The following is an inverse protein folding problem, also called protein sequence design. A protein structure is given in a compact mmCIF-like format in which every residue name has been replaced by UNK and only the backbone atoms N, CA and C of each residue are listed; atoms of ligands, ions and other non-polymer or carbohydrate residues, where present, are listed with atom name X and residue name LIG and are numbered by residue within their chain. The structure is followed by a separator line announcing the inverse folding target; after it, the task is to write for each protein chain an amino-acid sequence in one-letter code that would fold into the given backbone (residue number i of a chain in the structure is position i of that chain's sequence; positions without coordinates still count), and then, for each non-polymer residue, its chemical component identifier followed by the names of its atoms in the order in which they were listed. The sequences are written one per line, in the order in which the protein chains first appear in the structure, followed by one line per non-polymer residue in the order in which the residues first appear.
data_IF_702324112649
#
_entry.id   IF_702324112649
#
_cell.length_a   1.000
_cell.length_b   1.000
_cell.length_c   1.000
_cell.angle_alpha   90.00
_cell.angle_beta   90.00
_cell.angle_gamma   90.00
#
_symmetry.space_group_name_H-M   'P 1'
#
loop_
_entity.id
_entity.type
_entity.pdbx_description
1 polymer ?
#
# COMPACT_ATOMS: atom_id res chain seq x y z
N UNK A 1 17.89 32.22 -7.35
CA UNK A 1 16.90 30.83 -7.20
C UNK A 1 16.00 31.33 -7.00
N UNK A 2 14.49 30.21 -7.82
CA UNK A 2 13.31 30.68 -7.92
C UNK A 2 12.57 30.71 -6.27
N UNK A 3 11.36 30.71 -6.15
CA UNK A 3 10.48 31.02 -5.28
C UNK A 3 10.16 29.25 -4.72
N UNK A 4 9.90 29.24 -3.89
CA UNK A 4 9.05 28.10 -3.25
C UNK A 4 7.41 28.35 -2.87
N UNK A 5 7.15 28.02 -3.83
CA UNK A 5 5.83 27.42 -4.48
C UNK A 5 4.61 28.00 -3.29
N UNK A 6 3.37 28.96 -3.31
CA UNK A 6 2.67 29.69 -2.08
C UNK A 6 1.94 28.86 -1.77
N UNK A 7 1.79 28.85 -0.58
CA UNK A 7 0.80 27.86 0.30
C UNK A 7 -0.67 28.74 0.07
N UNK A 8 -1.65 28.34 -0.95
CA UNK A 8 -2.72 29.29 -0.98
C UNK A 8 -3.16 29.24 -2.44
N UNK A 9 -2.78 28.94 -3.20
CA UNK A 9 -3.40 28.64 -4.68
C UNK A 9 -4.79 27.75 -4.59
N UNK A 10 -5.97 28.08 -4.38
CA UNK A 10 -7.42 27.46 -4.53
C UNK A 10 -7.17 25.87 -5.14
N UNK A 11 -6.51 26.12 -6.36
CA UNK A 11 -5.69 24.61 -7.36
C UNK A 11 -5.13 23.80 -6.37
N UNK A 12 -4.05 23.91 -5.53
CA UNK A 12 -3.15 23.05 -4.50
C UNK A 12 -3.48 22.56 -3.69
N UNK A 13 -4.71 23.84 -2.93
CA UNK A 13 -5.31 23.69 -1.64
C UNK A 13 -6.33 22.03 -2.45
N UNK A 14 -7.23 22.61 -3.39
CA UNK A 14 -8.07 22.04 -3.94
C UNK A 14 -7.53 19.98 -4.35
N UNK A 15 -6.11 20.02 -5.12
CA UNK A 15 -5.51 19.41 -5.07
C UNK A 15 -4.99 18.17 -3.48
N UNK A 16 -4.41 19.16 -2.84
CA UNK A 16 -3.70 18.08 -1.36
C UNK A 16 -5.24 17.53 -0.40
N UNK A 17 -6.68 18.52 -0.39
CA UNK A 17 -7.50 17.63 -0.07
C UNK A 17 -8.36 17.10 -0.54
N UNK A 18 -7.89 16.61 -2.28
CA UNK A 18 -8.22 15.41 -2.74
C UNK A 18 -7.31 14.20 -2.55
N UNK A 19 -6.46 14.27 -1.80
CA UNK A 19 -5.04 13.25 -2.08
C UNK A 19 -5.50 12.64 -0.40
N UNK A 20 -5.83 13.79 0.98
CA UNK A 20 -6.03 13.64 2.05
C UNK A 20 -7.49 13.03 2.48
N UNK A 21 -7.57 11.99 3.12
CA UNK A 21 -9.00 11.95 3.22
C UNK A 21 -8.96 10.77 4.49
N UNK A 22 -9.65 11.25 5.13
CA UNK A 22 -9.56 10.73 6.71
C UNK A 22 -10.37 9.57 6.52
N UNK A 23 -11.58 8.93 5.78
CA UNK A 23 -12.19 7.99 5.37
C UNK A 23 -11.26 6.67 5.30
N UNK A 24 -10.44 6.90 3.73
CA UNK A 24 -9.37 5.98 3.32
C UNK A 24 -8.34 5.66 4.62
N UNK A 25 -7.75 6.35 4.96
CA UNK A 25 -7.06 6.64 6.88
C UNK A 25 -7.46 5.84 7.29
N UNK A 26 -8.95 5.84 7.94
CA UNK A 26 -8.87 4.64 8.86
C UNK A 26 -9.60 3.38 8.22
N UNK A 27 -9.51 3.52 7.41
CA UNK A 27 -10.17 1.96 6.56
C UNK A 27 -8.77 1.38 6.49
N UNK A 28 -7.95 2.01 6.21
CA UNK A 28 -6.27 1.83 5.77
C UNK A 28 -5.73 0.44 7.40
N UNK A 29 -6.34 1.03 8.79
CA UNK A 29 -5.88 0.09 9.86
C UNK A 29 -6.59 -0.63 10.17
N UNK A 30 -8.46 -0.78 9.78
CA UNK A 30 -9.07 -1.83 9.59
C UNK A 30 -9.08 -3.11 8.99
N UNK A 31 -8.21 -2.81 7.42
CA UNK A 31 -7.64 -3.92 6.98
C UNK A 31 -6.53 -4.23 6.93
N UNK A 32 -5.52 -3.52 7.74
CA UNK A 32 -4.33 -4.22 8.13
C UNK A 32 -4.78 -5.09 9.45
N UNK A 33 -6.08 -4.59 10.20
CA UNK A 33 -6.07 -5.80 11.64
C UNK A 33 -7.05 -7.51 10.46
N UNK A 34 -7.42 -6.97 9.52
CA UNK A 34 -8.48 -7.88 8.92
C UNK A 34 -7.21 -8.75 8.08
N UNK A 35 -5.85 -8.11 8.00
CA UNK A 35 -4.53 -8.86 7.31
C UNK A 35 -4.96 -9.02 5.74
N UNK A 36 -6.20 -7.85 4.69
CA UNK A 36 -5.94 -7.88 3.85
C UNK A 36 -4.86 -6.84 3.11
N UNK A 37 -4.50 -5.96 3.66
CA UNK A 37 -2.88 -5.48 3.54
C UNK A 37 -2.20 -6.07 4.14
N UNK A 38 -1.26 -6.72 4.33
CA UNK A 38 -0.34 -7.70 4.26
C UNK A 38 0.48 -7.23 4.57
N UNK A 39 1.48 -5.34 3.94
CA UNK A 39 2.35 -5.30 4.57
C UNK A 39 2.54 -3.51 4.81
N UNK A 40 3.34 -3.09 5.66
CA UNK A 40 3.68 -1.69 6.14
C UNK A 40 5.33 -1.43 5.73
N UNK A 41 4.70 -0.23 5.00
CA UNK A 41 6.20 0.64 4.53
C UNK A 41 6.61 1.77 4.80
N UNK A 42 7.99 2.16 4.46
CA UNK A 42 8.40 3.65 5.44
C UNK A 42 7.86 5.04 4.52
N UNK A 43 8.25 4.85 3.31
CA UNK A 43 8.34 5.96 2.34
C UNK A 43 9.30 6.74 2.64
N UNK A 44 10.50 6.05 2.87
CA UNK A 44 12.05 6.88 3.97
C UNK A 44 11.97 8.25 3.09
N UNK A 45 11.79 9.47 4.05
CA UNK A 45 12.59 10.81 2.93
C UNK A 45 11.56 11.30 2.12
N UNK A 46 10.33 10.62 2.15
CA UNK A 46 9.47 11.11 1.10
C UNK A 46 7.55 10.79 1.38
N UNK A 47 7.60 11.18 2.42
CA UNK A 47 6.33 11.26 3.50
C UNK A 47 6.30 10.12 4.56
N UNK A 48 7.49 9.41 5.00
CA UNK A 48 7.67 8.50 6.08
C UNK A 48 8.94 8.07 6.66
N UNK A 49 9.12 7.54 8.03
CA UNK A 49 9.90 7.95 9.02
C UNK A 49 10.33 6.24 8.72
N UNK A 50 11.37 6.14 8.42
CA UNK A 50 12.11 4.47 8.17
C UNK A 50 12.49 3.99 9.41
N UNK A 51 12.87 4.48 10.94
CA UNK A 51 13.04 4.08 11.75
C UNK A 51 11.58 3.90 12.86
N UNK A 52 10.50 4.03 12.50
CA UNK A 52 9.19 3.92 12.70
C UNK A 52 8.42 2.99 12.59
N UNK A 53 8.73 2.31 11.57
CA UNK A 53 7.76 1.10 11.13
C UNK A 53 7.30 -0.06 11.96
N UNK A 54 8.37 -0.59 12.99
CA UNK A 54 8.12 -1.60 13.59
C UNK A 54 7.29 -1.05 14.84
N UNK A 55 7.62 0.38 15.48
CA UNK A 55 6.74 0.81 16.55
C UNK A 55 5.58 1.02 15.78
N UNK A 56 5.15 1.39 14.42
CA UNK A 56 3.89 2.05 13.65
C UNK A 56 3.14 0.79 13.73
N UNK A 57 3.59 -0.12 13.59
CA UNK A 57 2.91 -1.59 13.19
C UNK A 57 2.79 -2.16 14.41
N UNK A 58 3.29 -2.15 15.96
CA UNK A 58 2.59 -2.50 17.27
C UNK A 58 1.07 -1.52 17.32
N UNK A 59 1.53 0.10 16.96
CA UNK A 59 0.69 1.12 17.85
C UNK A 59 -0.59 0.64 16.92
N UNK A 60 -0.96 0.13 15.65
CA UNK A 60 -1.57 -0.27 14.56
C UNK A 60 -2.48 -1.11 15.41
N UNK A 61 -2.04 -2.67 15.65
CA UNK A 61 -2.24 -3.65 16.15
C UNK A 61 -2.65 -3.17 18.09
N UNK A 62 -2.56 -2.66 18.97
CA UNK A 62 -2.99 -1.92 19.89
C UNK A 62 -4.44 -0.95 19.92
N UNK A 63 -4.55 -0.05 19.26
CA UNK A 63 -5.50 0.62 18.15
C UNK A 63 -6.46 -0.08 17.88
N UNK A 64 -6.30 -0.82 17.16
CA UNK A 64 -7.47 -2.35 16.09
C UNK A 64 -7.80 -3.17 17.70
N UNK A 65 -6.94 -3.50 18.56
CA UNK A 65 -7.34 -4.29 19.40
C UNK A 65 -8.12 -3.33 20.53
N UNK A 66 -8.15 -2.29 20.99
CA UNK A 66 -9.18 -1.19 21.63
C UNK A 66 -9.98 -0.70 21.02
N UNK A 67 -10.13 -0.70 19.42
CA UNK A 67 -11.21 -0.54 18.82
C UNK A 67 -12.40 -1.04 18.47
N UNK A 68 -11.53 -2.47 18.07
CA UNK A 68 -12.57 -4.08 17.88
C UNK A 68 -12.75 -4.94 18.43
N UNK A 69 -11.87 -5.03 19.70
CA UNK A 69 -11.67 -6.53 20.80
C UNK A 69 -10.77 -7.14 19.91
N UNK A 70 -10.89 -8.54 20.77
CA UNK A 70 -10.10 -9.54 20.12
C UNK A 70 -10.48 -10.35 18.56
N UNK A 71 -9.59 -10.36 18.19
CA UNK A 71 -10.04 -11.67 16.48
C UNK A 71 -10.26 -12.58 16.92
N UNK A 72 -11.31 -13.29 15.82
CA UNK A 72 -11.92 -14.24 15.98
C UNK A 72 -11.17 -15.62 16.35
N UNK A 73 -9.55 -15.68 15.72
CA UNK A 73 -8.92 -16.46 15.59
C UNK A 73 -8.03 -16.56 17.30
N UNK A 74 -8.16 -15.09 17.97
CA UNK A 74 -7.57 -15.21 19.45
C UNK A 74 -7.99 -15.65 20.62
N UNK A 75 -7.10 -16.28 21.03
CA UNK A 75 -7.54 -17.06 22.25
C UNK A 75 -8.32 -16.06 23.49
N UNK A 76 -8.94 -16.58 24.26
CA UNK A 76 -9.60 -15.76 25.00
C UNK A 76 -8.61 -15.30 26.55
N UNK A 77 -7.43 -16.20 26.17
CA UNK A 77 -6.71 -15.21 26.51
C UNK A 77 -5.65 -14.34 26.38
N UNK A 78 -4.70 -14.24 25.48
CA UNK A 78 -3.92 -14.24 24.36
C UNK A 78 -4.06 -13.62 23.37
N UNK A 79 -3.38 -12.55 22.60
CA UNK A 79 -4.05 -12.02 21.46
C UNK A 79 -2.76 -12.80 20.60
N UNK A 80 -2.09 -13.68 20.66
CA UNK A 80 -1.05 -14.37 19.40
C UNK A 80 -1.12 -14.05 17.72
N UNK A 81 -2.90 -14.61 17.70
CA UNK A 81 -2.98 -14.64 16.46
C UNK A 81 -2.48 -13.21 16.13
N UNK A 82 -2.99 -11.96 16.53
CA UNK A 82 -2.73 -10.47 16.23
C UNK A 82 -1.55 -9.95 15.82
N UNK A 83 -0.48 -10.36 16.97
CA UNK A 83 0.66 -10.41 17.39
C UNK A 83 1.61 -10.78 15.85
N UNK A 84 1.20 -12.40 15.38
CA UNK A 84 1.85 -13.26 14.91
C UNK A 84 1.84 -12.61 13.04
N UNK A 85 0.52 -11.97 13.12
CA UNK A 85 0.26 -11.24 11.73
C UNK A 85 0.94 -10.27 11.48
N UNK A 86 2.13 -9.42 12.76
CA UNK A 86 2.82 -8.36 12.26
C UNK A 86 3.99 -8.49 11.81
N UNK A 87 4.75 -9.62 11.95
CA UNK A 87 5.95 -9.85 11.39
C UNK A 87 5.97 -10.35 9.46
N UNK A 88 4.57 -10.92 9.49
CA UNK A 88 4.14 -11.18 7.78
C UNK A 88 4.23 -9.65 7.36
N UNK A 89 3.76 -8.43 7.90
CA UNK A 89 3.11 -7.26 7.46
C UNK A 89 4.64 -6.39 7.66
N UNK A 90 5.93 -6.66 8.21
CA UNK A 90 7.25 -5.71 8.37
C UNK A 90 7.74 -5.98 7.20
N UNK A 91 7.67 -4.98 6.40
CA UNK A 91 8.73 -4.89 5.18
C UNK A 91 9.61 -4.07 5.65
N UNK A 92 11.02 -5.28 6.38
CA UNK A 92 12.62 -4.85 6.35
C UNK A 92 13.12 -4.57 4.95
N UNK A 93 13.12 -3.57 4.91
CA UNK A 93 13.78 -3.48 3.78
C UNK A 93 15.40 -3.24 4.38
N UNK A 94 15.87 -4.93 3.77
CA UNK A 94 17.26 -5.10 3.45
C UNK A 94 17.97 -4.04 2.96
N UNK A 95 18.48 -2.96 3.18
CA UNK A 95 19.47 -2.31 2.26
C UNK A 95 20.55 -3.31 2.09
N UNK A 96 20.77 -4.45 0.97
CA UNK A 96 21.59 -4.86 0.59
C UNK A 96 22.27 -4.21 -0.45
N UNK A 97 23.75 -3.48 -0.29
CA UNK A 97 24.01 -2.48 -1.38
C UNK A 97 24.28 -2.94 -2.64
N UNK A 98 23.53 -4.66 -2.87
CA UNK A 98 24.31 -5.31 -3.71
C UNK A 98 23.31 -5.34 -5.28
N UNK A 99 22.69 -4.43 -5.43
CA UNK A 99 21.58 -4.37 -6.59
C UNK A 99 21.05 -3.12 -7.11
N UNK A 100 21.38 -2.30 -6.70
CA UNK A 100 20.77 -0.80 -7.43
C UNK A 100 21.36 -0.84 -8.74
N UNK A 101 19.86 -0.53 -9.35
CA UNK A 101 20.70 -0.65 -11.07
C UNK A 101 20.67 0.67 -11.46
N UNK A 102 22.30 1.06 -11.77
CA UNK A 102 22.76 2.23 -12.63
C UNK A 102 21.68 3.42 -13.21
N UNK A 103 20.44 3.19 -13.11
CA UNK A 103 19.45 4.17 -13.65
C UNK A 103 18.58 5.12 -12.52
N UNK A 104 19.27 5.50 -11.38
CA UNK A 104 18.48 6.27 -10.77
C UNK A 104 19.14 8.06 -10.62
N UNK A 105 18.95 8.26 -11.73
CA UNK A 105 19.31 9.01 -12.19
C UNK A 105 18.46 10.36 -12.76
N UNK A 106 17.18 9.60 -13.21
CA UNK A 106 16.36 10.38 -13.92
C UNK A 106 14.88 10.85 -12.85
N UNK A 107 14.74 11.91 -12.29
CA UNK A 107 13.58 13.09 -11.84
C UNK A 107 11.81 12.41 -12.26
N UNK A 108 12.01 11.72 -12.98
CA UNK A 108 10.27 11.15 -13.31
C UNK A 108 9.35 10.55 -11.82
N UNK A 109 8.37 10.95 -12.19
CA UNK A 109 7.57 10.75 -10.56
C UNK A 109 7.51 8.85 -10.73
N UNK A 110 8.01 9.22 -9.23
CA UNK A 110 8.37 7.27 -9.05
C UNK A 110 7.59 6.36 -9.04
N UNK A 111 6.60 6.32 -10.02
CA UNK A 111 5.64 5.61 -9.96
C UNK A 111 5.94 4.62 -11.14
N UNK A 112 6.59 4.77 -12.03
CA UNK A 112 6.61 3.67 -12.97
C UNK A 112 7.93 2.62 -12.69
N UNK A 113 8.81 2.80 -12.22
CA UNK A 113 10.13 2.63 -11.65
C UNK A 113 9.91 1.44 -10.45
N UNK A 114 8.70 1.79 -10.04
CA UNK A 114 7.93 1.14 -8.71
C UNK A 114 8.60 -0.52 -8.82
N UNK A 115 7.84 -1.25 -9.68
CA UNK A 115 7.91 -2.45 -10.43
C UNK A 115 9.55 -3.22 -9.70
N UNK A 116 10.63 -2.11 -10.75
CA UNK A 116 11.96 -2.49 -10.74
C UNK A 116 12.51 -2.00 -9.27
N UNK A 117 11.98 -1.82 -8.17
CA UNK A 117 12.77 -1.81 -6.92
C UNK A 117 12.64 -2.94 -6.32
N UNK A 118 11.64 -3.96 -6.61
CA UNK A 118 11.81 -5.57 -6.50
C UNK A 118 11.43 -5.82 -4.84
N UNK A 119 10.97 -4.62 -4.01
CA UNK A 119 10.59 -4.50 -3.10
C UNK A 119 9.56 -5.94 -2.84
N UNK A 120 9.80 -6.32 -0.93
CA UNK A 120 8.64 -7.62 -0.72
C UNK A 120 7.17 -6.91 -0.95
N UNK A 121 7.23 -5.96 -0.92
CA UNK A 121 6.05 -4.83 -1.17
C UNK A 121 5.07 -5.34 -2.56
N UNK A 122 6.55 -5.21 -3.55
CA UNK A 122 6.25 -5.57 -5.08
C UNK A 122 5.82 -7.08 -5.46
N UNK A 123 7.20 -8.26 -5.13
CA UNK A 123 7.14 -9.31 -4.84
C UNK A 123 6.57 -10.45 -4.56
N UNK A 124 5.64 -9.80 -3.02
CA UNK A 124 5.48 -10.83 -2.26
C UNK A 124 3.98 -11.17 -1.91
N UNK A 125 3.21 -10.03 -2.02
CA UNK A 125 2.00 -9.81 -1.68
C UNK A 125 1.46 -10.64 -2.99
N UNK A 126 0.16 -11.16 -1.81
CA UNK A 126 -1.11 -11.85 -2.66
C UNK A 126 -2.21 -11.17 -3.66
N UNK A 127 -1.86 -9.61 -3.55
CA UNK A 127 -2.73 -9.17 -4.48
C UNK A 127 -1.81 -7.44 -4.19
N UNK A 128 -1.18 -6.76 -5.82
CA UNK A 128 -0.98 -5.99 -5.60
C UNK A 128 -1.62 -4.95 -6.70
N UNK A 129 -2.38 -3.96 -5.49
CA UNK A 129 -3.34 -3.28 -6.59
C UNK A 129 -2.44 -1.58 -6.64
N UNK A 130 -2.30 -1.77 -7.79
CA UNK A 130 -1.63 0.10 -8.74
C UNK A 130 -3.06 1.03 -8.67
N UNK A 131 -3.18 1.84 -7.88
CA UNK A 131 -4.41 2.92 -8.07
C UNK A 131 -3.67 3.97 -8.80
N UNK A 132 -5.02 4.87 -9.30
CA UNK A 132 -4.37 6.11 -9.57
C UNK A 132 -3.68 5.86 -10.79
N UNK A 133 -4.53 5.46 -11.82
CA UNK A 133 -3.85 5.22 -13.05
C UNK A 133 -4.43 6.18 -14.48
N UNK A 134 -5.56 7.00 -13.69
CA UNK A 134 -5.46 8.46 -14.23
C UNK A 134 -4.27 9.41 -14.40
N UNK A 135 -3.56 9.41 -13.92
CA UNK A 135 -2.62 10.23 -13.30
C UNK A 135 -1.14 9.57 -14.61
N UNK A 136 -1.33 8.72 -14.65
CA UNK A 136 0.09 8.47 -15.89
C UNK A 136 0.20 9.40 -16.82
N UNK A 137 -1.01 9.76 -18.16
CA UNK A 137 -0.85 10.90 -18.85
C UNK A 137 -0.17 11.82 -18.73
N UNK A 138 -0.30 12.26 -16.65
CA UNK A 138 -0.21 13.45 -16.84
C UNK A 138 1.56 13.41 -15.84
N UNK A 139 2.40 12.24 -15.33
CA UNK A 139 3.10 12.02 -14.53
C UNK A 139 4.32 11.26 -15.78
N UNK A 140 4.35 11.33 -16.89
CA UNK A 140 5.21 11.03 -17.63
C UNK A 140 5.67 9.15 -16.95
N UNK A 141 4.41 8.96 -17.22
CA UNK A 141 3.97 7.16 -16.50
C UNK A 141 3.39 6.45 -17.83
N UNK A 142 3.89 5.33 -18.13
CA UNK A 142 3.57 4.15 -19.17
C UNK A 142 3.09 2.94 -18.50
N UNK A 143 1.75 2.80 -18.72
CA UNK A 143 0.85 1.79 -17.77
C UNK A 143 1.54 0.24 -18.82
N UNK A 144 1.49 0.21 -19.95
CA UNK A 144 1.92 -0.70 -20.85
C UNK A 144 3.26 -1.33 -20.32
N UNK A 145 4.91 -0.46 -19.72
CA UNK A 145 5.53 -0.56 -19.59
C UNK A 145 5.62 -0.98 -18.07
N UNK A 146 4.48 -0.45 -17.06
CA UNK A 146 4.46 -1.01 -16.20
C UNK A 146 4.24 -2.20 -15.64
N UNK A 147 3.12 -2.49 -16.57
CA UNK A 147 2.53 -3.97 -16.93
C UNK A 147 3.87 -5.12 -16.92
N UNK A 148 4.22 -4.74 -17.92
CA UNK A 148 5.56 -5.40 -18.77
C UNK A 148 6.56 -6.00 -17.47
N UNK A 149 6.99 -5.13 -16.80
CA UNK A 149 7.50 -5.17 -15.38
C UNK A 149 6.98 -5.89 -14.34
N UNK A 150 5.97 -5.18 -13.78
CA UNK A 150 5.06 -6.17 -12.65
C UNK A 150 4.47 -7.70 -13.07
N UNK A 151 4.15 -7.74 -14.62
CA UNK A 151 4.52 -9.73 -14.91
C UNK A 151 6.15 -10.58 -14.94
N UNK A 152 7.16 -9.37 -15.34
CA UNK A 152 8.74 -10.02 -15.24
C UNK A 152 8.39 -10.17 -13.64
N UNK A 153 8.40 -9.09 -12.15
CA UNK A 153 8.71 -9.00 -11.52
C UNK A 153 8.14 -9.95 -10.13
N UNK A 154 6.95 -9.93 -10.79
CA UNK A 154 5.65 -11.02 -9.83
C UNK A 154 5.71 -12.16 -10.45
N UNK A 155 6.00 -12.52 -12.17
CA UNK A 155 5.65 -14.05 -12.44
C UNK A 155 3.99 -14.03 -12.44
N UNK A 156 3.39 -14.90 -12.01
CA UNK A 156 1.51 -15.68 -12.16
C UNK A 156 0.95 -14.50 -10.96
N UNK A 157 1.63 -13.96 -9.73
CA UNK A 157 0.84 -13.35 -8.73
C UNK A 157 0.42 -12.35 -9.05
N UNK A 158 -1.35 -11.97 -8.81
CA UNK A 158 -1.87 -11.08 -9.38
C UNK A 158 -1.99 -9.92 -9.27
N UNK A 159 -1.65 -9.13 -10.16
CA UNK A 159 -1.99 -7.43 -9.66
C UNK A 159 -3.66 -6.69 -10.93
N UNK A 160 -3.97 -5.70 -10.37
CA UNK A 160 -4.70 -4.85 -10.53
C UNK A 160 -4.43 -3.15 -10.70
N UNK A 161 -5.00 -3.14 -11.84
CA UNK A 161 -4.70 -1.31 -12.08
C UNK A 161 -5.99 -0.57 -11.78
N UNK A 162 -6.34 0.08 -11.46
CA UNK A 162 -7.19 1.09 -10.17
C UNK A 162 -6.97 2.05 -10.54
N UNK A 163 -8.52 3.01 -10.63
CA UNK A 163 -8.53 4.21 -10.47
C UNK A 163 -10.05 4.43 -9.95
N UNK A 164 -9.79 4.62 -8.16
CA UNK A 164 -10.48 4.65 -7.25
C UNK A 164 -11.72 5.75 -7.62
N UNK A 165 -11.04 6.95 -8.17
CA UNK A 165 -12.22 8.12 -9.07
C UNK A 165 -13.31 7.79 -9.67
N UNK A 166 -12.84 6.78 -10.71
CA UNK A 166 -14.00 6.26 -11.27
C UNK A 166 -14.57 4.85 -11.34
N UNK A 167 -14.27 3.97 -10.28
CA UNK A 167 -14.46 2.98 -9.54
C UNK A 167 -13.60 1.46 -10.82
N UNK A 168 -13.01 2.32 -11.52
CA UNK A 168 -12.58 1.12 -12.51
C UNK A 168 -11.35 -0.26 -11.67
N UNK A 169 -11.28 -0.99 -11.87
CA UNK A 169 -10.78 -2.37 -11.23
C UNK A 169 -10.79 -2.56 -9.87
N UNK A 170 -12.08 -1.55 -9.13
CA UNK A 170 -12.35 -1.69 -7.70
C UNK A 170 -13.20 -3.24 -7.11
N UNK A 171 -13.39 -3.55 -8.51
CA UNK A 171 -14.62 -4.42 -8.31
C UNK A 171 -13.56 -6.04 -8.71
N UNK A 172 -12.43 -5.84 -8.62
CA UNK A 172 -11.61 -6.94 -9.06
C UNK A 172 -10.98 -6.79 -7.32
N UNK A 173 -10.31 -6.00 -7.38
CA UNK A 173 -10.04 -5.78 -6.25
C UNK A 173 -10.86 -6.18 -4.85
N UNK A 174 -12.10 -5.81 -4.60
CA UNK A 174 -13.38 -6.41 -3.90
C UNK A 174 -13.60 -7.71 -4.35
N UNK A 175 -13.84 -8.31 -5.20
CA UNK A 175 -14.03 -9.67 -5.02
C UNK A 175 -12.86 -10.62 -4.78
N UNK A 176 -11.12 -10.31 -4.82
CA UNK A 176 -10.33 -10.60 -4.11
C UNK A 176 -10.20 -10.56 -2.56
N UNK A 177 -10.86 -9.59 -1.93
CA UNK A 177 -10.78 -9.17 -0.50
C UNK A 177 -11.82 -9.99 -0.13
N UNK A 178 -13.10 -10.13 -0.62
CA UNK A 178 -13.89 -10.66 -0.20
C UNK A 178 -13.16 -12.72 0.26
N UNK A 179 -13.12 -13.04 -1.51
CA UNK A 179 -12.90 -14.39 -1.75
C UNK A 179 -11.83 -14.44 -0.07
N UNK A 180 -10.64 -13.27 0.24
CA UNK A 180 -9.64 -13.67 1.14
C UNK A 180 -10.13 -13.81 2.16
N UNK A 181 -11.19 -13.05 2.64
CA UNK A 181 -11.84 -12.57 4.23
C UNK A 181 -12.97 -13.87 4.31
N UNK A 182 -13.14 -14.26 3.14
CA UNK A 182 -14.44 -15.01 3.42
C UNK A 182 -15.82 -14.51 3.43
N UNK A 183 -16.80 -15.04 2.36
CA UNK A 183 -18.39 -14.46 2.68
C UNK A 183 -18.75 -14.39 3.65
N UNK A 184 -18.99 -13.24 4.25
CA UNK A 184 -19.86 -13.01 6.01
C UNK A 184 -21.55 -13.81 5.52
N UNK A 185 -21.48 -14.05 4.03
CA UNK A 185 -23.23 -14.18 4.13
C UNK A 185 -23.25 -15.82 3.96
N UNK A 186 -21.98 -16.74 3.61
CA UNK A 186 -21.80 -17.78 3.18
C UNK A 186 -22.24 -18.74 4.55
N UNK A 187 -22.76 -17.99 5.91
CA UNK A 187 -22.82 -18.97 7.19
C UNK A 187 -24.19 -18.82 7.38
N UNK A 188 -25.12 -19.48 6.98
CA UNK A 188 -26.28 -19.63 7.30
C UNK A 188 -26.49 -21.49 7.71
#
# INVERSE_FOLDING_TARGET
MQEAEAPGLPEDVAFAESRIRPETMAAEDVLHDLGVISMYASDSQAMGRVGENFTRLFQTADKMRQFKGKLPDDSRTHDNFRVLRLPGQADIIRASPRHIAPDLRDRRAAGDKIPRKRGQGITQTDLLAVNKTDLAPHVDADLDVMRRDLDMVRGERPFVFTNCRTGEGLNTVLDHILDAVGNPEAGC
#
